data_IF_480945935170
#
_entry.id   IF_480945935170
#
_cell.length_a   1.000
_cell.length_b   1.000
_cell.length_c   1.000
_cell.angle_alpha   90.00
_cell.angle_beta   90.00
_cell.angle_gamma   90.00
#
_symmetry.space_group_name_H-M   'P 1'
#
loop_
_entity.id
_entity.type
_entity.pdbx_description
1 polymer ?
#
# COMPACT_ATOMS: atom_id res chain seq x y z
N UNK A 1 -2.20 -4.61 5.27
CA UNK A 1 -2.35 -5.18 6.23
C UNK A 1 -2.57 -4.21 7.35
N UNK A 2 -1.51 -2.91 7.58
CA UNK A 2 -1.86 -2.01 8.51
C UNK A 2 -3.30 -1.14 8.43
N UNK A 3 -4.29 -1.25 7.40
CA UNK A 3 -5.42 -0.98 7.69
C UNK A 3 -6.38 -1.98 8.06
N UNK A 4 -6.47 -3.36 8.26
CA UNK A 4 -6.82 -4.55 8.77
C UNK A 4 -6.74 -3.97 10.51
N UNK A 5 -5.36 -3.72 11.17
CA UNK A 5 -5.03 -3.29 12.30
C UNK A 5 -5.67 -2.56 12.69
N UNK A 6 -5.59 -1.30 12.02
CA UNK A 6 -6.49 0.23 12.73
C UNK A 6 -7.87 -0.53 12.34
N UNK A 7 -8.47 -1.14 11.71
CA UNK A 7 -9.95 -1.58 11.60
C UNK A 7 -10.30 -2.56 13.08
N UNK A 8 -9.14 -3.46 13.34
CA UNK A 8 -9.39 -4.08 14.40
C UNK A 8 -9.09 -3.15 15.63
N UNK A 9 -8.65 -1.93 15.46
CA UNK A 9 -8.32 -1.09 16.92
C UNK A 9 -9.90 -0.81 17.15
N UNK A 10 -10.48 0.01 15.77
CA UNK A 10 -11.41 0.67 15.58
C UNK A 10 -12.71 -0.05 16.33
N UNK A 11 -12.92 -1.01 15.66
CA UNK A 11 -14.19 -2.34 16.49
C UNK A 11 -14.03 -3.46 16.15
N UNK A 12 -13.01 -3.87 17.53
CA UNK A 12 -12.37 -5.08 17.72
C UNK A 12 -13.71 -6.01 17.88
N UNK A 13 -14.66 -5.64 18.45
CA UNK A 13 -16.20 -6.58 18.68
C UNK A 13 -16.41 -7.25 17.38
N UNK A 14 -16.80 -5.53 16.50
CA UNK A 14 -17.57 -6.46 14.97
C UNK A 14 -16.38 -7.13 14.39
N UNK A 15 -15.56 -6.70 14.43
CA UNK A 15 -14.01 -7.55 13.36
C UNK A 15 -14.22 -9.25 14.04
N UNK A 16 -14.08 -8.96 14.78
CA UNK A 16 -14.08 -10.52 15.65
C UNK A 16 -15.11 -11.30 15.50
N UNK A 17 -16.59 -10.88 15.56
CA UNK A 17 -17.67 -11.31 15.25
C UNK A 17 -18.15 -11.66 13.48
N UNK A 18 -17.77 -10.91 12.92
CA UNK A 18 -17.26 -11.63 11.42
C UNK A 18 -16.33 -12.54 11.35
N UNK A 19 -15.36 -12.78 12.13
CA UNK A 19 -14.57 -13.53 11.76
C UNK A 19 -13.35 -13.36 11.18
N UNK A 20 -13.56 -12.53 10.76
CA UNK A 20 -11.84 -11.17 10.20
C UNK A 20 -11.09 -11.95 10.60
N UNK A 21 -10.34 -11.84 10.01
CA UNK A 21 -8.71 -11.98 10.38
C UNK A 21 -7.71 -11.49 9.39
N UNK A 22 -6.44 -10.59 10.10
CA UNK A 22 -5.85 -9.48 9.26
C UNK A 22 -5.16 -9.63 8.11
N UNK A 23 -5.39 -11.33 7.77
CA UNK A 23 -4.69 -11.31 6.20
C UNK A 23 -5.67 -11.54 5.74
N UNK A 24 -7.42 -11.50 5.95
CA UNK A 24 -8.80 -11.83 5.28
C UNK A 24 -8.74 -10.39 4.15
N UNK A 25 -8.49 -9.22 5.08
CA UNK A 25 -8.63 -7.58 5.05
C UNK A 25 -7.51 -7.10 3.52
N UNK A 26 -7.45 -7.96 2.68
CA UNK A 26 -6.79 -7.35 1.30
C UNK A 26 -7.04 -6.41 0.49
N UNK A 27 -6.82 -5.40 -0.20
CA UNK A 27 -7.31 -4.70 -1.35
C UNK A 27 -7.67 -5.62 -2.78
N UNK A 28 -7.80 -6.83 -2.88
CA UNK A 28 -7.74 -7.55 -4.15
C UNK A 28 -9.39 -7.94 -4.17
N UNK A 29 -9.28 -8.70 -3.43
CA UNK A 29 -11.00 -9.23 -3.24
C UNK A 29 -12.10 -8.22 -3.21
N UNK A 30 -12.79 -7.88 -4.18
CA UNK A 30 -13.93 -6.91 -5.02
C UNK A 30 -14.69 -7.96 -3.91
N UNK A 31 -15.19 -8.49 -3.66
CA UNK A 31 -16.39 -9.66 -3.06
C UNK A 31 -16.60 -9.72 -1.24
N UNK A 32 -15.02 -9.17 -1.03
CA UNK A 32 -14.94 -9.64 0.22
C UNK A 32 -14.58 -8.63 0.99
N UNK A 33 -15.44 -7.66 0.98
CA UNK A 33 -15.28 -5.56 1.45
C UNK A 33 -14.25 -6.17 2.50
N UNK A 34 -13.77 -4.72 2.43
CA UNK A 34 -12.75 -4.25 3.32
C UNK A 34 -13.90 -3.92 4.50
N UNK A 35 -13.87 -4.40 5.80
CA UNK A 35 -14.62 -4.27 6.78
C UNK A 35 -15.44 -2.95 7.09
N UNK A 36 -14.00 -1.85 7.24
CA UNK A 36 -13.54 -1.07 7.93
C UNK A 36 -13.64 0.34 6.59
N UNK A 37 -14.00 0.10 5.42
CA UNK A 37 -14.18 0.83 3.88
C UNK A 37 -15.15 1.79 4.58
N UNK A 38 -14.50 3.16 4.20
CA UNK A 38 -15.09 4.48 4.65
C UNK A 38 -15.87 4.64 5.85
N UNK A 39 -15.67 3.78 7.04
CA UNK A 39 -15.68 4.12 8.09
C UNK A 39 -14.40 4.84 9.32
N UNK A 40 -12.91 4.17 8.93
CA UNK A 40 -12.17 4.86 9.50
C UNK A 40 -10.65 5.20 8.55
N UNK A 41 -11.03 5.26 7.06
CA UNK A 41 -10.14 5.43 5.88
C UNK A 41 -10.36 6.66 5.17
N UNK A 42 -9.73 7.52 5.48
CA UNK A 42 -9.83 8.35 4.37
C UNK A 42 -8.57 8.92 3.21
N UNK A 43 -8.83 9.19 1.48
CA UNK A 43 -7.69 8.98 1.08
C UNK A 43 -6.88 10.26 0.70
N UNK A 44 -7.65 11.58 1.82
CA UNK A 44 -7.12 12.68 1.60
C UNK A 44 -7.86 13.74 3.02
N UNK A 45 -6.37 14.69 3.18
CA UNK A 45 -6.85 15.62 4.55
C UNK A 45 -8.66 16.31 4.27
N UNK A 46 -8.98 16.51 3.04
CA UNK A 46 -9.93 17.24 2.82
C UNK A 46 -10.94 16.30 3.17
N UNK A 47 -10.80 14.89 2.69
CA UNK A 47 -12.03 13.62 3.40
C UNK A 47 -12.37 13.45 4.14
N UNK A 48 -11.26 14.13 5.33
CA UNK A 48 -10.56 13.43 6.45
C UNK A 48 -11.68 14.51 7.52
N UNK A 49 -11.66 15.53 7.27
CA UNK A 49 -12.14 17.03 7.52
C UNK A 49 -13.12 16.76 7.50
N UNK A 50 -13.66 16.43 6.01
CA UNK A 50 -15.42 16.30 5.76
C UNK A 50 -16.00 15.39 6.39
N UNK A 51 -15.58 14.36 6.64
CA UNK A 51 -15.90 12.71 7.21
C UNK A 51 -15.87 13.17 8.47
N UNK A 52 -15.17 13.36 9.15
CA UNK A 52 -15.04 13.88 10.65
C UNK A 52 -15.89 15.27 11.59
N UNK A 53 -15.93 16.18 10.56
CA UNK A 53 -16.83 17.33 10.62
C UNK A 53 -15.73 18.11 11.76
N UNK A 54 -14.68 18.50 10.65
CA UNK A 54 -13.47 19.07 12.09
C UNK A 54 -12.97 20.16 11.04
N UNK A 55 -12.59 21.12 12.07
CA UNK A 55 -12.27 22.65 10.90
C UNK A 55 -10.97 22.42 10.52
N UNK A 56 -10.23 21.91 11.76
CA UNK A 56 -8.31 22.43 11.38
C UNK A 56 -8.20 20.84 12.29
N UNK A 57 -6.60 20.45 11.85
CA UNK A 57 -6.24 19.22 12.33
C UNK A 57 -5.27 19.77 13.60
N UNK A 58 -5.56 20.61 14.36
CA UNK A 58 -4.80 21.12 15.72
C UNK A 58 -4.61 20.37 16.75
N UNK A 59 -3.66 19.78 17.46
CA UNK A 59 -3.59 18.96 18.75
C UNK A 59 -3.40 17.37 17.78
N UNK A 60 -3.83 17.32 16.57
CA UNK A 60 -3.67 15.66 15.80
C UNK A 60 -1.97 15.37 16.16
N UNK A 61 -1.63 14.16 16.03
CA UNK A 61 -0.49 13.74 16.33
C UNK A 61 -0.79 13.12 14.75
N UNK A 62 0.47 13.33 13.66
CA UNK A 62 0.36 12.16 12.43
C UNK A 62 1.43 11.18 13.06
N UNK A 63 1.19 9.66 12.60
CA UNK A 63 2.43 8.66 12.44
C UNK A 63 2.18 8.23 11.57
N UNK A 64 3.40 8.24 10.99
CA UNK A 64 3.89 7.19 9.82
C UNK A 64 5.14 5.71 10.47
N UNK A 65 4.45 4.80 10.00
CA UNK A 65 5.34 3.74 10.30
C UNK A 65 5.99 3.67 9.10
N UNK A 66 7.46 3.22 9.04
CA UNK A 66 8.39 3.03 7.62
C UNK A 66 8.92 2.00 7.79
N UNK A 67 8.70 0.79 6.95
CA UNK A 67 9.51 -0.33 7.03
C UNK A 67 11.12 0.30 6.26
N UNK A 68 11.96 -0.34 6.60
CA UNK A 68 13.30 0.09 6.13
C UNK A 68 13.56 -0.28 4.81
N UNK A 69 13.57 0.97 3.72
CA UNK A 69 13.31 0.65 2.49
C UNK A 69 14.59 -0.07 1.36
N UNK A 70 15.55 -0.79 2.26
CA UNK A 70 16.28 -1.60 1.60
C UNK A 70 15.75 -2.77 2.29
N UNK A 71 15.32 -3.22 3.29
CA UNK A 71 14.72 -4.81 3.40
C UNK A 71 13.09 -4.86 3.05
N UNK A 72 12.48 -3.56 2.59
CA UNK A 72 11.40 -3.55 1.59
C UNK A 72 11.69 -4.55 0.01
N UNK A 73 12.59 -3.38 -0.12
CA UNK A 73 12.83 -3.72 -1.36
C UNK A 73 13.39 -5.26 -2.05
N UNK A 74 14.00 -5.74 -0.82
CA UNK A 74 14.93 -7.07 -0.89
C UNK A 74 13.48 -8.07 -0.91
N UNK A 75 12.50 -7.90 0.28
CA UNK A 75 11.13 -8.74 0.90
C UNK A 75 10.87 -8.65 -0.49
N UNK A 76 10.36 -7.52 -1.50
CA UNK A 76 9.63 -7.48 -2.33
C UNK A 76 9.75 -8.24 -3.49
N UNK A 77 11.68 -8.08 -3.83
CA UNK A 77 11.56 -8.94 -5.34
C UNK A 77 12.44 -10.14 -4.67
N UNK A 78 12.64 -10.47 -4.11
CA UNK A 78 12.43 -12.04 -3.25
C UNK A 78 11.46 -12.57 -3.91
N UNK A 79 9.72 -11.95 -2.78
CA UNK A 79 8.64 -12.82 -3.07
C UNK A 79 8.27 -12.38 -4.57
N UNK A 80 7.82 -11.17 -4.95
CA UNK A 80 7.25 -10.63 -6.48
C UNK A 80 7.99 -11.14 -7.37
N UNK A 81 9.20 -11.45 -7.48
CA UNK A 81 10.19 -11.24 -8.69
C UNK A 81 10.63 -12.47 -9.13
N UNK A 82 11.13 -13.02 -7.93
CA UNK A 82 11.80 -14.15 -7.82
C UNK A 82 11.05 -15.99 -7.50
N UNK A 83 10.15 -15.32 -6.83
CA UNK A 83 9.42 -16.55 -5.78
C UNK A 83 8.18 -16.69 -6.34
N UNK A 84 7.37 -15.87 -6.71
CA UNK A 84 5.82 -16.01 -7.29
C UNK A 84 5.77 -15.70 -8.93
N UNK A 85 6.98 -14.57 -9.44
CA UNK A 85 7.59 -14.74 -10.78
C UNK A 85 6.52 -13.97 -11.52
N UNK A 86 5.49 -12.83 -11.21
CA UNK A 86 4.41 -12.14 -11.38
C UNK A 86 4.34 -11.67 -12.82
N UNK A 87 5.85 -11.30 -13.42
CA UNK A 87 6.19 -10.88 -14.73
C UNK A 87 5.81 -12.43 -15.55
N UNK A 88 5.48 -13.62 -14.79
CA UNK A 88 4.86 -14.59 -16.11
C UNK A 88 3.63 -14.56 -16.61
N UNK A 89 2.97 -13.71 -15.94
CA UNK A 89 1.32 -13.27 -16.43
C UNK A 89 0.62 -12.18 -16.02
N UNK A 90 2.42 -10.97 -16.28
CA UNK A 90 2.12 -9.88 -16.77
C UNK A 90 3.40 -9.41 -16.77
N UNK A 91 4.14 -9.28 -18.27
CA UNK A 91 4.96 -9.19 -18.30
C UNK A 91 5.85 -7.76 -18.21
N UNK A 92 4.89 -6.43 -17.53
CA UNK A 92 5.36 -5.66 -17.60
C UNK A 92 5.99 -5.38 -15.74
N UNK A 93 5.46 -5.98 -14.84
CA UNK A 93 5.52 -6.44 -13.62
C UNK A 93 7.31 -6.94 -13.31
N UNK A 94 7.19 -6.66 -12.41
CA UNK A 94 9.23 -6.53 -11.89
C UNK A 94 9.90 -5.47 -13.16
N UNK A 95 9.27 -4.38 -13.58
CA UNK A 95 9.63 -3.31 -14.35
C UNK A 95 10.21 -3.86 -15.90
N UNK A 96 9.65 -5.00 -16.35
CA UNK A 96 10.13 -5.79 -17.10
C UNK A 96 11.33 -5.96 -17.14
N UNK A 97 11.87 -6.73 -16.26
CA UNK A 97 13.27 -6.81 -15.72
C UNK A 97 13.18 -8.44 -15.12
N UNK A 98 12.25 -8.78 -15.32
CA UNK A 98 11.94 -10.71 -14.83
C UNK A 98 12.68 -10.45 -13.38
N UNK A 99 13.66 -11.06 -13.29
CA UNK A 99 15.01 -11.41 -12.29
C UNK A 99 15.73 -11.00 -12.19
N UNK A 100 16.31 -10.12 -13.15
CA UNK A 100 17.18 -9.17 -13.53
C UNK A 100 17.14 -8.02 -12.04
N UNK A 101 17.93 -7.82 -10.95
CA UNK A 101 17.67 -6.95 -9.74
C UNK A 101 18.45 -5.72 -10.08
N UNK A 102 19.46 -5.66 -10.79
CA UNK A 102 19.79 -4.44 -11.73
C UNK A 102 19.18 -3.39 -12.23
N UNK A 103 18.63 -4.09 -13.12
CA UNK A 103 17.83 -3.52 -14.13
C UNK A 103 16.62 -3.03 -13.71
N UNK A 104 16.26 -4.11 -12.28
CA UNK A 104 14.85 -3.08 -11.59
C UNK A 104 15.14 -2.41 -10.67
N UNK A 105 16.45 -2.42 -10.07
CA UNK A 105 16.75 -1.11 -9.54
C UNK A 105 16.43 0.10 -10.40
N UNK A 106 17.23 0.33 -11.20
CA UNK A 106 17.43 1.24 -12.54
C UNK A 106 16.37 1.94 -12.44
N UNK A 107 15.11 0.72 -13.51
CA UNK A 107 14.16 1.41 -13.59
C UNK A 107 13.36 1.91 -12.62
N UNK A 108 13.28 1.53 -11.89
CA UNK A 108 12.18 1.96 -10.41
C UNK A 108 12.85 2.83 -9.98
N UNK A 109 14.22 3.13 -9.91
CA UNK A 109 14.84 4.69 -9.58
C UNK A 109 14.42 5.69 -10.08
N UNK A 110 14.54 5.49 -11.28
CA UNK A 110 13.61 6.40 -12.87
C UNK A 110 12.69 6.92 -12.52
N UNK A 111 11.75 5.46 -12.35
CA UNK A 111 10.16 5.91 -12.03
C UNK A 111 10.15 6.52 -10.76
N UNK A 112 10.94 6.95 -9.89
CA UNK A 112 10.56 7.47 -8.42
C UNK A 112 11.09 9.18 -9.08
N UNK A 113 12.08 9.39 -9.56
CA UNK A 113 12.64 10.44 -9.96
C UNK A 113 11.88 11.21 -10.83
N UNK A 114 10.57 10.16 -11.97
CA UNK A 114 10.05 11.37 -12.82
C UNK A 114 8.38 11.49 -11.80
N UNK A 115 8.48 11.09 -10.20
CA UNK A 115 7.45 11.19 -9.78
C UNK A 115 7.57 12.61 -8.88
N UNK A 116 9.02 12.89 -8.61
CA UNK A 116 9.32 13.89 -8.03
C UNK A 116 8.75 15.27 -9.16
N UNK A 117 8.79 15.30 -10.34
CA UNK A 117 8.64 15.98 -11.83
C UNK A 117 7.29 16.32 -11.66
N UNK A 118 6.11 15.62 -11.80
CA UNK A 118 5.39 15.38 -12.13
C UNK A 118 3.55 15.37 -11.44
N UNK A 119 2.89 15.72 -11.47
CA UNK A 119 1.93 16.47 -10.47
C UNK A 119 0.94 15.11 -10.41
N UNK A 120 0.73 14.37 -11.16
CA UNK A 120 -0.12 13.22 -11.35
C UNK A 120 0.52 11.83 -11.99
N UNK A 121 1.03 10.71 -11.26
CA UNK A 121 1.36 9.47 -11.26
C UNK A 121 0.56 8.38 -10.90
N UNK A 122 -0.14 7.75 -11.65
CA UNK A 122 -0.84 6.86 -11.06
C UNK A 122 -0.07 5.25 -10.88
N UNK A 123 -0.07 4.90 -9.72
CA UNK A 123 0.83 3.84 -8.88
C UNK A 123 0.42 2.69 -9.26
N UNK A 124 1.65 1.99 -10.04
CA UNK A 124 1.81 0.21 -10.76
C UNK A 124 1.51 -0.12 -9.47
N UNK A 125 1.76 -1.53 -9.78
CA UNK A 125 1.83 -2.76 -8.83
C UNK A 125 3.04 -2.91 -8.01
N UNK A 126 4.23 -2.34 -8.92
CA UNK A 126 5.63 -2.46 -8.79
C UNK A 126 5.57 -1.32 -7.80
N UNK A 127 5.24 0.03 -7.83
CA UNK A 127 5.19 1.31 -6.80
C UNK A 127 4.86 0.73 -5.85
N UNK A 128 3.67 0.23 -5.75
CA UNK A 128 2.85 -0.16 -4.56
C UNK A 128 3.63 -1.38 -3.68
N UNK A 129 4.41 -1.84 -4.20
CA UNK A 129 5.53 -2.87 -3.29
C UNK A 129 7.00 -2.31 -3.04
N UNK A 130 7.39 -1.39 -3.82
CA UNK A 130 8.53 -1.46 -3.89
C UNK A 130 8.78 -0.35 -3.30
N UNK A 131 8.38 1.34 -3.42
CA UNK A 131 8.58 2.83 -2.91
C UNK A 131 8.79 2.24 -1.43
N UNK A 132 9.40 3.56 -0.99
CA UNK A 132 9.79 3.33 0.45
C UNK A 132 8.34 4.03 1.24
N UNK A 133 7.33 4.64 0.72
CA UNK A 133 6.52 5.39 1.41
C UNK A 133 5.20 4.32 1.73
N UNK A 134 4.58 3.64 0.24
CA UNK A 134 3.47 3.27 0.52
C UNK A 134 3.26 1.72 1.03
N UNK A 135 1.82 1.67 1.47
CA UNK A 135 1.28 0.56 2.31
C UNK A 135 0.01 -0.12 1.97
#
# INVERSE_FOLDING_TARGET
MLTAILCYLFDEARFTKHKKNLTAEIYHKRFLCRFCEAQNEYDSFTNLRSGLKVVDLKGWSLIAVVRDPLDRFVSGFANKCLRERVWKKFPDRCNGCKTNVTCFMERQYLRMKRWTRTTRSIASFDDNHFFPQNW
#
